data_IF_603193123287
#
_entry.id   IF_603193123287
#
_cell.length_a   1.000
_cell.length_b   1.000
_cell.length_c   1.000
_cell.angle_alpha   90.00
_cell.angle_beta   90.00
_cell.angle_gamma   90.00
#
_symmetry.space_group_name_H-M   'P 1'
#
loop_
_entity.id
_entity.type
_entity.pdbx_description
1 polymer ?
#
# COMPACT_ATOMS: atom_id res chain seq x y z
N UNK A 1 -19.90 -1.93 -16.63
CA UNK A 1 -20.79 -2.37 -15.90
C UNK A 1 -21.16 -1.36 -14.85
N UNK A 2 -22.13 -1.65 -14.14
CA UNK A 2 -22.34 -0.33 -13.27
C UNK A 2 -21.88 -0.25 -11.84
N UNK A 3 -21.86 0.61 -11.03
CA UNK A 3 -21.07 0.09 -9.61
C UNK A 3 -21.39 -0.64 -9.22
N UNK A 4 -23.16 -0.90 -8.79
CA UNK A 4 -24.23 -1.98 -8.47
C UNK A 4 -23.49 -3.26 -8.47
N UNK A 5 -23.00 -3.46 -9.63
CA UNK A 5 -23.28 -4.98 -9.98
C UNK A 5 -21.85 -4.99 -9.60
N UNK A 6 -20.79 -4.61 -9.97
CA UNK A 6 -19.45 -4.46 -9.69
C UNK A 6 -19.34 -5.03 -8.12
N UNK A 7 -20.13 -4.31 -7.14
CA UNK A 7 -20.11 -4.28 -5.37
C UNK A 7 -20.96 -6.14 -5.50
N UNK A 8 -22.41 -6.74 -6.14
CA UNK A 8 -22.67 -7.67 -6.10
C UNK A 8 -21.22 -8.95 -5.97
N UNK A 9 -19.96 -8.76 -6.60
CA UNK A 9 -19.20 -9.53 -6.33
C UNK A 9 -18.28 -9.78 -5.01
N UNK A 10 -19.29 -9.27 -4.38
CA UNK A 10 -18.25 -8.74 -2.69
C UNK A 10 -19.65 -9.00 -1.86
N UNK A 11 -19.17 -9.33 -1.14
CA UNK A 11 -19.84 -9.26 0.40
C UNK A 11 -19.07 -8.53 1.60
N UNK A 12 -19.76 -7.71 2.27
CA UNK A 12 -19.26 -6.79 2.80
C UNK A 12 -19.54 -7.44 4.35
N UNK A 13 -18.00 -7.61 4.85
CA UNK A 13 -18.27 -7.51 6.40
C UNK A 13 -18.99 -6.44 7.31
N UNK A 14 -19.00 -6.74 8.63
CA UNK A 14 -19.26 -6.02 9.35
C UNK A 14 -18.26 -4.97 9.88
N UNK A 15 -17.25 -4.66 9.66
CA UNK A 15 -15.65 -4.40 10.04
C UNK A 15 -15.35 -3.39 8.62
N UNK A 16 -16.17 -3.41 7.79
CA UNK A 16 -15.83 -2.58 6.57
C UNK A 16 -15.29 -3.45 5.32
N UNK A 17 -14.89 -4.76 5.39
CA UNK A 17 -13.57 -4.98 4.67
C UNK A 17 -14.50 -5.72 3.91
N UNK A 18 -14.26 -6.31 2.57
CA UNK A 18 -14.79 -6.73 1.28
C UNK A 18 -13.96 -8.54 1.31
N UNK A 19 -15.13 -9.53 0.73
CA UNK A 19 -14.62 -10.62 0.51
C UNK A 19 -15.01 -10.82 -0.65
N UNK A 20 -14.23 -11.55 -1.90
CA UNK A 20 -14.65 -11.54 -3.06
C UNK A 20 -15.68 -12.59 -3.35
N UNK A 21 -16.58 -12.96 -3.59
CA UNK A 21 -17.75 -14.22 -3.92
C UNK A 21 -16.50 -15.42 -4.44
N UNK A 22 -15.66 -15.27 -5.46
CA UNK A 22 -15.12 -16.06 -5.82
C UNK A 22 -13.66 -15.77 -5.81
N UNK A 23 -13.01 -16.67 -5.10
CA UNK A 23 -11.67 -16.22 -4.61
C UNK A 23 -10.47 -16.91 -5.15
N UNK A 24 -10.57 -17.77 -5.99
CA UNK A 24 -10.10 -18.56 -7.03
C UNK A 24 -9.19 -17.63 -8.21
N UNK A 25 -9.69 -16.60 -8.54
CA UNK A 25 -9.09 -15.65 -9.07
C UNK A 25 -7.92 -15.04 -9.44
N UNK A 26 -7.24 -15.26 -10.09
CA UNK A 26 -5.64 -15.35 -9.91
C UNK A 26 -5.44 -13.80 -10.45
N UNK A 27 -6.70 -12.82 -10.09
CA UNK A 27 -6.16 -10.97 -9.40
C UNK A 27 -6.35 -11.47 -8.30
N UNK A 28 -6.36 -12.26 -7.17
CA UNK A 28 -6.82 -12.32 -5.94
C UNK A 28 -5.39 -12.19 -5.08
N UNK A 29 -4.30 -12.54 -5.64
CA UNK A 29 -3.29 -12.98 -5.59
C UNK A 29 -2.31 -11.21 -5.72
N UNK A 30 -2.42 -10.26 -6.01
CA UNK A 30 -2.47 -8.90 -5.91
C UNK A 30 -2.94 -7.89 -4.83
N UNK A 31 -4.03 -8.16 -3.89
CA UNK A 31 -4.86 -7.22 -3.23
C UNK A 31 -5.31 -7.58 -1.66
N UNK A 32 -5.13 -6.93 -0.86
CA UNK A 32 -5.94 -6.90 -0.02
C UNK A 32 -4.83 -7.93 0.87
N UNK A 33 -5.46 -8.78 1.80
CA UNK A 33 -4.74 -9.37 3.01
C UNK A 33 -5.97 -10.74 3.34
N UNK A 34 -4.63 -11.76 3.78
CA UNK A 34 -5.10 -13.33 4.21
C UNK A 34 -5.45 -13.39 5.94
N UNK A 35 -6.50 -13.72 6.02
CA UNK A 35 -6.70 -14.24 7.00
C UNK A 35 -6.77 -15.57 7.27
N UNK A 36 -5.89 -16.78 7.50
CA UNK A 36 -6.43 -18.02 7.21
C UNK A 36 -6.57 -18.24 5.80
N UNK A 37 -7.79 -18.91 5.47
CA UNK A 37 -8.06 -19.09 3.95
C UNK A 37 -8.46 -17.91 3.76
N UNK A 38 -9.12 -16.96 4.16
CA UNK A 38 -10.27 -16.10 3.51
C UNK A 38 -9.48 -14.84 3.02
N UNK A 39 -9.58 -14.25 1.85
CA UNK A 39 -9.40 -13.31 1.21
C UNK A 39 -10.23 -11.50 1.46
N UNK A 40 -9.32 -10.83 2.30
CA UNK A 40 -10.11 -9.52 2.38
C UNK A 40 -9.27 -8.41 1.89
N UNK A 41 -10.23 -7.21 1.23
CA UNK A 41 -9.92 -6.12 0.52
C UNK A 41 -10.22 -5.08 1.10
N UNK A 42 -9.28 -4.36 1.13
CA UNK A 42 -9.97 -2.94 1.88
C UNK A 42 -11.03 -2.14 0.93
N UNK A 43 -11.51 -0.86 1.59
CA UNK A 43 -11.88 0.01 0.30
C UNK A 43 -11.10 0.27 -1.17
N UNK A 44 -10.25 0.87 -0.85
CA UNK A 44 -9.03 1.08 -1.41
C UNK A 44 -8.72 -0.03 -2.96
N UNK A 45 -8.88 -1.42 -2.40
CA UNK A 45 -8.59 -2.82 -3.15
C UNK A 45 -9.95 -2.46 -4.14
N UNK A 46 -11.05 -2.27 -3.66
CA UNK A 46 -12.61 -2.17 -4.31
C UNK A 46 -12.95 -1.06 -5.21
N UNK A 47 -12.39 0.07 -5.20
CA UNK A 47 -12.28 0.85 -5.81
C UNK A 47 -11.22 0.82 -6.87
N UNK A 48 -9.88 0.46 -6.51
CA UNK A 48 -8.91 0.29 -7.67
C UNK A 48 -9.67 -0.97 -8.65
N UNK A 49 -10.10 -2.09 -8.23
CA UNK A 49 -10.74 -3.26 -8.99
C UNK A 49 -12.12 -2.58 -10.07
N UNK A 50 -12.66 -1.82 -9.50
CA UNK A 50 -13.87 -0.63 -10.09
C UNK A 50 -13.21 -0.24 -11.24
N UNK A 51 -12.41 0.76 -10.84
CA UNK A 51 -11.84 1.61 -11.74
C UNK A 51 -10.14 2.02 -11.52
N UNK A 52 -9.67 1.97 -12.33
CA UNK A 52 -7.74 2.52 -12.34
C UNK A 52 -7.68 3.98 -12.57
N UNK A 53 -9.09 4.55 -12.42
CA UNK A 53 -8.40 6.17 -12.59
C UNK A 53 -8.93 6.49 -11.14
N UNK A 54 -8.06 7.54 -10.44
CA UNK A 54 -8.52 8.02 -9.23
C UNK A 54 -9.40 9.20 -9.50
N UNK A 55 -10.51 9.13 -8.73
CA UNK A 55 -11.74 10.43 -9.28
C UNK A 55 -11.48 11.57 -7.91
N UNK A 56 -11.49 12.70 -8.24
CA UNK A 56 -11.25 13.54 -7.60
C UNK A 56 -11.88 14.03 -5.84
N UNK A 57 -13.15 12.97 -6.15
CA UNK A 57 -13.75 12.77 -4.59
C UNK A 57 -13.56 11.93 -3.75
N UNK A 58 -12.38 11.35 -4.30
CA UNK A 58 -12.04 10.02 -3.45
C UNK A 58 -10.93 10.68 -3.05
N UNK A 59 -11.13 9.84 -1.34
CA UNK A 59 -10.25 10.33 0.02
C UNK A 59 -8.45 10.09 -0.54
N UNK A 60 -7.37 10.91 -0.04
CA UNK A 60 -6.30 11.19 0.06
C UNK A 60 -5.43 10.19 -0.16
N UNK A 61 -5.87 9.30 0.80
CA UNK A 61 -5.15 7.92 0.86
C UNK A 61 -5.36 6.46 0.02
N UNK A 62 -6.75 7.43 -0.40
CA UNK A 62 -6.94 6.19 -2.30
C UNK A 62 -6.38 6.97 -2.97
N UNK A 63 -6.32 7.79 -3.37
CA UNK A 63 -5.45 8.46 -4.31
C UNK A 63 -4.21 8.12 -4.74
N UNK A 64 -3.43 8.26 -3.20
CA UNK A 64 -1.87 7.97 -2.84
C UNK A 64 -1.93 6.26 -3.27
N UNK A 65 -3.05 5.43 -2.86
CA UNK A 65 -2.70 4.26 -3.49
C UNK A 65 -2.72 3.57 -4.82
N UNK A 66 -3.91 4.40 -5.53
CA UNK A 66 -4.08 4.40 -6.80
C UNK A 66 -2.17 4.76 -7.22
N UNK A 67 -1.98 5.52 -7.03
CA UNK A 67 -0.15 6.16 -7.14
C UNK A 67 0.43 5.46 -7.51
N UNK A 68 0.64 4.19 -6.08
CA UNK A 68 1.64 3.24 -6.14
C UNK A 68 0.84 1.66 -7.04
N UNK A 69 -0.21 1.82 -6.90
CA UNK A 69 -0.35 0.76 -7.85
C UNK A 69 -0.48 0.88 -9.57
N UNK A 70 -0.91 2.35 -10.02
CA UNK A 70 -0.44 2.51 -11.46
C UNK A 70 0.93 2.49 -11.74
N UNK A 71 1.71 2.78 -10.75
CA UNK A 71 3.50 2.94 -10.81
C UNK A 71 3.82 1.72 -10.91
N UNK A 72 3.00 0.21 -11.04
CA UNK A 72 3.34 -0.82 -11.31
C UNK A 72 4.07 -1.55 -9.75
N UNK A 73 3.39 -1.12 -8.91
CA UNK A 73 3.41 -1.62 -7.38
C UNK A 73 2.17 -2.32 -7.04
N UNK A 74 2.91 -3.25 -6.03
CA UNK A 74 1.58 -4.33 -6.07
C UNK A 74 2.05 -3.15 -3.67
N UNK A 75 0.91 -3.30 -3.79
CA UNK A 75 0.64 -2.87 -1.92
C UNK A 75 -0.26 -3.47 -0.74
N UNK A 76 0.53 -4.26 -0.47
CA UNK A 76 -0.03 -5.34 0.29
C UNK A 76 -0.41 -5.10 1.85
N UNK A 77 -1.31 -5.37 2.80
CA UNK A 77 -1.59 -4.91 4.02
C UNK A 77 -0.90 -6.07 4.92
N UNK A 78 0.10 -5.76 5.58
CA UNK A 78 0.84 -6.26 6.62
C UNK A 78 0.45 -6.22 7.92
N UNK A 79 1.13 -6.86 9.22
CA UNK A 79 0.46 -6.83 10.62
C UNK A 79 0.88 -5.06 11.01
N UNK A 80 0.09 -4.92 12.01
CA UNK A 80 0.52 -3.61 12.79
C UNK A 80 0.24 -2.15 11.72
N UNK A 81 -0.47 -2.31 11.06
CA UNK A 81 -1.04 -1.47 9.67
C UNK A 81 0.19 -0.94 8.63
N UNK A 82 0.56 -1.42 9.16
CA UNK A 82 1.68 -1.40 7.93
C UNK A 82 1.46 -2.10 6.28
N UNK A 83 2.18 -1.46 5.46
CA UNK A 83 2.27 -2.34 4.08
C UNK A 83 3.11 -2.33 3.79
N UNK A 84 3.26 -3.93 2.50
CA UNK A 84 4.52 -4.05 2.07
C UNK A 84 4.28 -3.83 0.75
N UNK A 85 5.34 -3.28 0.48
CA UNK A 85 5.94 -2.94 -1.32
C UNK A 85 6.13 -3.86 -1.95
N UNK A 86 5.56 -4.26 -3.06
CA UNK A 86 6.09 -5.09 -4.28
C UNK A 86 6.40 -4.85 -5.64
N UNK A 87 7.46 -4.86 -6.37
CA UNK A 87 7.01 -5.02 -8.01
C UNK A 87 6.03 -6.11 -8.04
N UNK A 88 5.27 -5.29 -9.09
CA UNK A 88 4.22 -6.13 -9.65
C UNK A 88 4.66 -6.63 -11.03
N UNK A 89 4.43 -8.11 -11.18
CA UNK A 89 4.64 -9.08 -12.39
C UNK A 89 3.57 -9.89 -12.15
N UNK A 90 3.68 -10.54 -13.67
CA UNK A 90 2.71 -11.75 -13.72
C UNK A 90 2.95 -12.77 -13.08
N UNK A 91 3.55 -13.08 -12.25
CA UNK A 91 3.67 -14.74 -11.75
C UNK A 91 3.91 -14.43 -10.45
N UNK A 92 3.50 -13.13 -9.93
CA UNK A 92 3.57 -12.63 -8.52
C UNK A 92 2.81 -13.26 -7.62
N UNK A 93 3.56 -13.94 -6.19
CA UNK A 93 3.19 -15.24 -5.89
C UNK A 93 4.02 -14.34 -4.00
N UNK A 94 2.84 -13.71 -3.24
CA UNK A 94 3.15 -13.65 -1.51
C UNK A 94 4.06 -14.38 -1.15
N UNK A 95 3.97 -15.75 -1.12
CA UNK A 95 4.65 -16.56 -0.48
C UNK A 95 6.74 -16.56 -0.48
N UNK A 96 6.23 -16.06 -2.36
CA UNK A 96 7.57 -16.28 -2.74
C UNK A 96 8.49 -15.28 -2.89
N UNK A 97 7.69 -14.13 -3.49
CA UNK A 97 8.55 -12.78 -3.36
C UNK A 97 8.76 -12.10 -2.46
N UNK A 98 9.79 -11.20 -2.47
CA UNK A 98 10.19 -10.46 -1.11
C UNK A 98 9.35 -9.50 -1.24
N UNK A 99 8.98 -8.46 -0.26
CA UNK A 99 8.98 -6.98 -0.21
C UNK A 99 10.23 -6.48 -0.85
N UNK A 100 10.03 -4.96 -1.16
CA UNK A 100 11.10 -3.58 -1.33
C UNK A 100 11.57 -3.16 -0.20
N UNK A 101 10.12 -3.10 0.48
CA UNK A 101 10.39 -2.04 1.96
C UNK A 101 8.66 -2.24 2.84
N UNK A 102 8.85 -1.78 3.82
CA UNK A 102 7.65 -1.83 4.33
C UNK A 102 7.30 -0.29 3.86
N UNK A 103 6.15 0.36 4.38
CA UNK A 103 5.20 1.39 4.02
C UNK A 103 4.35 1.70 5.02
N UNK A 104 3.67 2.93 5.45
CA UNK A 104 2.45 3.33 5.95
C UNK A 104 2.43 4.43 5.35
N UNK A 105 0.85 4.64 6.14
CA UNK A 105 0.00 6.42 5.58
C UNK A 105 0.76 6.86 7.28
N UNK A 106 0.84 8.45 7.28
CA UNK A 106 0.54 9.16 7.80
C UNK A 106 0.34 10.37 7.87
N UNK A 107 -0.70 11.38 9.07
CA UNK A 107 -1.16 12.22 8.42
C UNK A 107 0.04 13.39 8.90
N UNK A 108 -0.40 14.54 7.97
CA UNK A 108 0.71 15.66 8.38
C UNK A 108 0.76 15.66 10.11
N UNK A 109 -0.48 16.03 10.38
CA UNK A 109 0.14 16.67 11.75
C UNK A 109 0.21 15.36 12.56
N UNK A 110 0.36 14.01 12.57
CA UNK A 110 0.76 12.97 13.23
C UNK A 110 2.27 13.20 13.86
N UNK A 111 2.50 12.75 15.34
CA UNK A 111 3.58 12.50 15.55
C UNK A 111 3.93 10.93 15.65
N UNK A 112 5.49 11.01 14.91
CA UNK A 112 5.81 9.66 15.01
C UNK A 112 7.15 9.55 15.81
N UNK A 113 6.90 9.02 17.21
CA UNK A 113 8.07 8.68 18.20
C UNK A 113 8.77 7.58 17.34
N UNK A 114 8.33 6.86 17.20
CA UNK A 114 9.07 4.73 16.71
C UNK A 114 9.27 4.79 15.20
N UNK A 115 9.94 5.68 14.25
CA UNK A 115 9.59 5.69 12.79
C UNK A 115 10.25 4.19 12.27
N UNK A 116 11.53 3.52 13.22
CA UNK A 116 12.64 3.02 13.18
C UNK A 116 13.31 1.67 13.93
N UNK A 117 12.51 1.33 14.99
CA UNK A 117 12.65 0.69 15.74
C UNK A 117 13.14 -0.71 15.24
N UNK A 118 12.38 -1.52 14.60
CA UNK A 118 12.71 -2.78 13.92
C UNK A 118 12.93 -2.47 12.43
N UNK A 119 13.11 -1.70 11.93
CA UNK A 119 13.02 -1.73 9.97
C UNK A 119 14.15 -0.44 9.75
N UNK A 120 15.25 -1.26 9.03
CA UNK A 120 16.43 -0.33 8.55
C UNK A 120 15.75 0.60 7.43
N UNK A 121 14.91 -0.13 6.64
CA UNK A 121 14.33 1.43 5.48
C UNK A 121 12.97 1.02 5.55
N UNK A 122 12.04 2.20 5.21
CA UNK A 122 10.67 2.09 5.13
C UNK A 122 10.21 3.40 4.40
N UNK A 123 9.01 3.28 4.13
CA UNK A 123 8.36 4.41 3.14
C UNK A 123 7.36 5.13 4.22
N UNK A 124 7.41 6.25 4.17
CA UNK A 124 6.32 6.88 4.54
C UNK A 124 5.48 7.10 3.68
N UNK A 125 4.05 7.51 3.47
CA UNK A 125 3.57 8.23 2.73
C UNK A 125 2.46 9.33 4.10
N UNK A 126 3.12 10.66 3.79
CA UNK A 126 3.05 11.57 3.96
C UNK A 126 1.15 11.89 3.76
N UNK A 127 0.14 12.25 4.33
CA UNK A 127 -1.48 12.05 4.04
C UNK A 127 -1.72 13.60 4.20
N UNK A 128 -2.00 14.84 3.15
CA UNK A 128 -2.53 16.14 4.04
C UNK A 128 -3.86 16.16 2.98
N UNK A 129 -4.95 16.94 3.30
CA UNK A 129 -6.12 17.31 2.48
C UNK A 129 -6.17 16.77 1.01
N UNK A 130 -5.67 16.99 0.28
CA UNK A 130 -6.02 16.36 -1.30
C UNK A 130 -4.44 15.90 -1.36
N UNK A 131 -3.70 16.37 -0.93
CA UNK A 131 -2.13 15.75 -1.35
C UNK A 131 -1.35 14.62 -0.88
N UNK A 132 -0.42 13.91 -0.87
CA UNK A 132 0.61 12.89 -0.85
C UNK A 132 1.75 13.12 -1.30
N UNK A 133 2.64 12.86 -0.14
CA UNK A 133 4.08 12.16 -0.50
C UNK A 133 4.84 11.51 0.11
N UNK A 134 5.84 10.73 -1.17
CA UNK A 134 6.24 9.85 -0.64
C UNK A 134 7.89 10.03 0.40
N UNK A 135 8.20 9.83 1.14
CA UNK A 135 9.33 10.06 1.65
C UNK A 135 10.10 8.53 2.28
N UNK A 136 11.34 8.35 1.78
CA UNK A 136 12.25 7.37 2.30
C UNK A 136 13.24 7.36 3.64
N UNK A 137 12.82 6.96 4.75
CA UNK A 137 13.70 6.80 5.98
C UNK A 137 14.49 5.73 5.83
N UNK A 138 15.86 6.16 6.00
CA UNK A 138 17.16 5.17 6.23
C UNK A 138 17.94 5.32 7.33
N UNK A 139 18.01 4.18 7.98
CA UNK A 139 19.16 4.26 9.65
C UNK A 139 19.99 4.70 8.95
N UNK A 140 20.99 5.77 9.31
CA UNK A 140 22.35 5.78 9.86
C UNK A 140 22.98 5.52 10.58
N UNK A 141 23.29 4.34 10.71
CA UNK A 141 24.25 3.57 11.75
C UNK A 141 25.47 4.69 12.16
N UNK A 142 25.95 5.66 11.43
CA UNK A 142 26.91 6.60 11.57
C UNK A 142 26.64 7.74 10.68
N UNK A 143 26.92 9.03 11.63
CA UNK A 143 27.27 10.01 10.41
C UNK A 143 29.03 10.34 10.49
N UNK A 144 29.09 9.99 9.32
CA UNK A 144 30.74 10.33 8.52
C UNK A 144 30.59 12.13 8.55
N UNK A 145 31.92 12.42 8.53
CA UNK A 145 31.66 14.06 8.34
C UNK A 145 32.67 14.03 6.87
N UNK A 146 32.46 13.24 6.17
CA UNK A 146 33.25 12.66 5.29
C UNK A 146 32.36 13.79 4.05
N UNK A 147 33.36 14.81 3.02
CA UNK A 147 32.11 15.47 2.31
C UNK A 147 31.34 13.95 1.24
N UNK A 148 30.32 13.81 0.96
CA UNK A 148 29.68 13.48 0.17
C UNK A 148 30.49 13.11 -1.45
N UNK A 149 30.51 12.10 -2.17
CA UNK A 149 31.58 12.68 -3.56
C UNK A 149 30.53 13.16 -4.41
N UNK A 150 29.14 12.97 -4.52
CA UNK A 150 28.34 13.84 -5.28
C UNK A 150 28.31 15.29 -4.88
N UNK A 151 29.19 15.50 -3.62
CA UNK A 151 29.33 16.88 -3.40
C UNK A 151 31.01 17.24 -3.58
N UNK A 152 32.09 16.57 -3.82
CA UNK A 152 33.10 16.99 -4.11
C UNK A 152 33.29 17.51 -5.47
N UNK A 153 34.25 18.23 -5.42
CA UNK A 153 34.13 19.27 -7.16
C UNK A 153 35.39 18.58 -7.55
#
# INVERSE_FOLDING_TARGET
MKRSEFLEMFEKTDGGLFVPKDQSQNWCRHFGMKRGKVLYLCEEDVLYLYDREAKTEYPVRAKAYFFVRNSCYNLLPDEGGRLLLYKRHKNFNRKKDRPICPMRYVLRDEYIEDISLDTKDEVVCVLSDDVFTFLRVKEIERLDSETPESLKK
#
